data_IF_220909505173
#
_entry.id   IF_220909505173
#
_cell.length_a   1.000
_cell.length_b   1.000
_cell.length_c   1.000
_cell.angle_alpha   90.00
_cell.angle_beta   90.00
_cell.angle_gamma   90.00
#
_symmetry.space_group_name_H-M   'P 1'
#
loop_
_entity.id
_entity.type
_entity.pdbx_description
1 polymer ?
#
# COMPACT_ATOMS: atom_id res chain seq x y z
N UNK A 1 -32.03 -11.17 -20.06
CA UNK A 1 -31.69 -10.20 -19.43
C UNK A 1 -30.55 -11.08 -18.27
N UNK A 2 -29.27 -10.74 -18.24
CA UNK A 2 -28.57 -10.95 -17.42
C UNK A 2 -28.65 -10.30 -15.79
N UNK A 3 -29.09 -12.01 -15.02
CA UNK A 3 -29.79 -11.32 -13.85
C UNK A 3 -28.46 -10.49 -13.18
N UNK A 4 -28.83 -8.86 -12.41
CA UNK A 4 -27.84 -7.94 -11.88
C UNK A 4 -27.10 -9.16 -10.61
N UNK A 5 -27.92 -10.07 -10.06
CA UNK A 5 -26.44 -11.24 -9.63
C UNK A 5 -25.63 -11.34 -10.10
N UNK A 6 -25.86 -11.78 -11.00
CA UNK A 6 -24.68 -12.22 -12.07
C UNK A 6 -22.89 -11.37 -12.41
N UNK A 7 -23.87 -10.21 -12.50
CA UNK A 7 -23.07 -8.98 -12.82
C UNK A 7 -22.32 -8.78 -11.27
N UNK A 8 -22.75 -8.79 -10.57
CA UNK A 8 -22.08 -8.64 -8.57
C UNK A 8 -21.18 -9.63 -8.37
N UNK A 9 -21.30 -11.18 -9.42
CA UNK A 9 -20.29 -12.21 -9.40
C UNK A 9 -19.66 -12.09 -9.96
N UNK A 10 -19.30 -11.90 -11.43
CA UNK A 10 -18.58 -11.68 -12.18
C UNK A 10 -17.47 -10.58 -11.90
N UNK A 11 -17.77 -9.35 -11.16
CA UNK A 11 -16.87 -8.09 -10.91
C UNK A 11 -16.15 -8.71 -9.39
N UNK A 12 -17.20 -9.41 -8.53
CA UNK A 12 -16.50 -10.28 -6.86
C UNK A 12 -15.59 -10.60 -7.74
N UNK A 13 -15.69 -12.12 -8.36
CA UNK A 13 -14.71 -12.66 -9.15
C UNK A 13 -13.54 -12.37 -9.57
N UNK A 14 -13.87 -11.55 -10.40
CA UNK A 14 -12.74 -10.69 -11.18
C UNK A 14 -12.05 -10.08 -10.13
N UNK A 15 -12.44 -8.77 -9.08
CA UNK A 15 -11.27 -8.20 -8.30
C UNK A 15 -10.97 -9.20 -7.70
N UNK A 16 -11.75 -10.16 -6.73
CA UNK A 16 -10.73 -10.84 -6.14
C UNK A 16 -9.73 -11.40 -6.68
N UNK A 17 -9.35 -12.20 -8.02
CA UNK A 17 -8.70 -12.94 -9.03
C UNK A 17 -7.57 -11.79 -8.91
N UNK A 18 -7.94 -10.66 -9.26
CA UNK A 18 -6.68 -9.65 -9.42
C UNK A 18 -6.00 -9.55 -8.68
N UNK A 19 -6.53 -9.31 -7.32
CA UNK A 19 -6.08 -9.02 -5.67
C UNK A 19 -5.11 -9.80 -5.05
N UNK A 20 -5.48 -11.84 -5.43
CA UNK A 20 -4.82 -12.91 -5.31
C UNK A 20 -3.75 -12.40 -6.27
N UNK A 21 -3.48 -12.42 -7.92
CA UNK A 21 -2.13 -12.10 -8.14
C UNK A 21 -1.46 -11.35 -7.83
N UNK A 22 -2.03 -10.04 -7.51
CA UNK A 22 -1.21 -8.66 -7.18
C UNK A 22 -0.63 -9.61 -5.82
N UNK A 23 -1.04 -9.92 -4.90
CA UNK A 23 -0.40 -10.15 -3.22
C UNK A 23 0.97 -11.24 -4.04
N UNK A 24 0.72 -12.82 -4.96
CA UNK A 24 1.57 -13.54 -5.34
C UNK A 24 2.67 -12.99 -5.54
N UNK A 25 2.29 -11.54 -6.33
CA UNK A 25 3.74 -11.39 -7.38
C UNK A 25 4.28 -10.42 -6.01
N UNK A 26 3.84 -9.79 -5.16
CA UNK A 26 4.60 -8.88 -4.10
C UNK A 26 5.12 -9.83 -2.91
N UNK A 27 4.80 -11.09 -3.05
CA UNK A 27 5.46 -12.06 -1.89
C UNK A 27 6.83 -12.50 -2.90
N UNK A 28 6.37 -12.61 -3.75
CA UNK A 28 7.76 -12.89 -4.53
C UNK A 28 9.06 -12.40 -5.19
N UNK A 29 8.38 -10.83 -5.03
CA UNK A 29 9.26 -9.89 -5.62
C UNK A 29 10.07 -8.62 -4.38
N UNK A 30 9.17 -8.50 -3.39
CA UNK A 30 9.28 -7.61 -2.12
C UNK A 30 9.91 -7.98 -0.97
N UNK A 31 11.42 -8.09 -0.50
CA UNK A 31 11.78 -8.83 0.48
C UNK A 31 11.94 -8.28 1.77
N UNK A 32 11.08 -6.52 1.73
CA UNK A 32 10.55 -5.95 2.86
C UNK A 32 9.31 -6.82 3.46
N UNK A 33 9.89 -7.33 4.65
CA UNK A 33 8.78 -8.82 4.92
C UNK A 33 7.37 -7.63 5.35
N UNK A 34 7.84 -6.63 6.89
CA UNK A 34 6.36 -6.21 7.21
C UNK A 34 5.05 -5.80 6.59
N UNK A 35 5.50 -4.79 5.69
CA UNK A 35 5.04 -3.72 5.66
C UNK A 35 4.56 -4.45 3.41
N UNK A 36 4.96 -5.55 3.51
CA UNK A 36 4.70 -6.53 2.11
C UNK A 36 3.63 -7.59 2.63
N UNK A 37 3.78 -8.12 3.75
CA UNK A 37 2.75 -9.02 4.29
C UNK A 37 1.84 -8.58 5.03
N UNK A 38 2.02 -7.14 5.68
CA UNK A 38 0.46 -6.80 5.82
C UNK A 38 -0.50 -5.95 4.71
N UNK A 39 -0.06 -5.76 3.15
CA UNK A 39 -0.79 -5.74 2.25
C UNK A 39 -1.07 -6.85 2.06
N UNK A 40 -0.40 -8.00 1.46
CA UNK A 40 -0.68 -9.54 1.05
C UNK A 40 -1.64 -10.01 1.96
N UNK A 41 -1.85 -9.85 3.33
CA UNK A 41 -2.94 -9.67 4.01
C UNK A 41 -4.00 -9.12 3.95
N UNK A 42 -3.99 -8.07 3.73
CA UNK A 42 -4.85 -6.98 3.34
C UNK A 42 -5.92 -7.79 2.04
N UNK A 43 -4.88 -7.95 0.84
CA UNK A 43 -5.61 -8.73 -0.39
C UNK A 43 -6.11 -9.82 -0.38
N UNK A 44 -5.58 -10.71 0.66
CA UNK A 44 -6.68 -11.77 1.20
C UNK A 44 -7.96 -11.64 2.21
N UNK A 45 -7.87 -10.41 2.50
CA UNK A 45 -9.01 -10.30 3.35
C UNK A 45 -10.06 -9.67 2.11
N UNK A 46 -9.66 -8.86 1.04
CA UNK A 46 -10.58 -8.69 0.32
C UNK A 46 -10.99 -9.55 -0.89
N UNK A 47 -10.08 -10.67 -0.77
CA UNK A 47 -10.88 -11.60 -1.76
C UNK A 47 -12.13 -12.54 -0.30
N UNK A 48 -11.86 -12.69 0.59
CA UNK A 48 -12.38 -13.55 1.17
C UNK A 48 -13.82 -12.19 1.74
N UNK A 49 -13.69 -11.32 1.18
CA UNK A 49 -14.90 -10.36 1.59
C UNK A 49 -15.62 -10.05 0.64
N UNK A 50 -15.54 -10.28 -0.74
CA UNK A 50 -15.59 -10.25 -1.93
C UNK A 50 -16.45 -11.61 -2.67
N UNK A 51 -15.48 -12.90 -2.00
CA UNK A 51 -16.60 -14.10 -1.66
C UNK A 51 -17.66 -14.56 -0.81
N UNK A 52 -17.99 -13.42 0.39
CA UNK A 52 -18.76 -14.36 1.18
C UNK A 52 -19.55 -13.07 0.69
N UNK A 53 -19.33 -11.77 0.30
CA UNK A 53 -20.10 -10.63 -0.52
C UNK A 53 -21.35 -11.41 -1.58
N UNK A 54 -20.55 -12.31 -2.44
CA UNK A 54 -21.18 -13.25 -3.75
C UNK A 54 -21.90 -14.30 -2.81
N UNK A 55 -21.65 -15.00 -1.79
CA UNK A 55 -22.46 -15.62 -1.64
C UNK A 55 -23.53 -15.64 -1.18
N UNK A 56 -23.80 -14.18 -0.36
CA UNK A 56 -24.72 -13.74 0.28
C UNK A 56 -25.91 -13.54 -0.87
N UNK A 57 -25.27 -12.70 -1.90
CA UNK A 57 -26.49 -12.67 -2.92
C UNK A 57 -26.43 -13.75 -3.89
N UNK A 58 -26.07 -14.46 -3.60
CA UNK A 58 -27.08 -15.96 -4.55
C UNK A 58 -27.41 -17.01 -3.13
N UNK A 59 -27.40 -16.37 -1.92
CA UNK A 59 -27.97 -17.22 -1.20
C UNK A 59 -29.71 -17.46 -1.44
N UNK A 60 -30.60 -18.25 -0.78
CA UNK A 60 -31.37 -18.06 -0.65
C UNK A 60 -31.99 -17.99 0.97
N UNK A 61 -32.82 -17.23 0.89
CA UNK A 61 -34.12 -16.94 2.63
C UNK A 61 -35.02 -17.98 2.37
N UNK A 62 -35.76 -18.72 4.12
CA UNK A 62 -36.33 -19.61 4.28
C UNK A 62 -37.31 -19.90 3.21
N UNK A 63 -37.39 -21.00 1.75
CA UNK A 63 -38.18 -21.52 1.45
C UNK A 63 -38.57 -22.34 1.55
N UNK A 64 -38.28 -23.50 2.49
CA UNK A 64 -37.88 -24.50 2.74
C UNK A 64 -37.81 -24.87 4.39
N UNK A 65 -37.87 -24.37 5.36
CA UNK A 65 -37.45 -24.04 6.73
C UNK A 65 -36.22 -23.23 7.46
N UNK A 66 -36.01 -22.60 8.81
CA UNK A 66 -34.70 -22.18 8.95
C UNK A 66 -33.56 -22.26 8.47
N UNK A 67 -32.84 -21.36 8.20
CA UNK A 67 -31.73 -21.23 7.66
C UNK A 67 -30.71 -19.77 8.02
N UNK A 68 -29.81 -20.77 9.03
CA UNK A 68 -29.11 -19.97 9.73
C UNK A 68 -28.20 -19.18 8.37
N UNK A 69 -27.68 -19.95 7.57
CA UNK A 69 -26.89 -19.56 7.05
C UNK A 69 -26.28 -18.09 5.88
N UNK A 70 -27.07 -17.89 5.65
CA UNK A 70 -27.27 -16.29 5.04
C UNK A 70 -26.82 -15.43 6.02
N UNK A 71 -27.26 -15.44 7.57
CA UNK A 71 -26.61 -15.09 8.59
C UNK A 71 -25.27 -14.60 8.71
N UNK A 72 -24.88 -16.23 9.07
CA UNK A 72 -23.35 -16.57 9.16
C UNK A 72 -22.41 -16.14 8.08
N UNK A 73 -23.04 -16.13 6.94
CA UNK A 73 -22.07 -15.41 5.43
C UNK A 73 -22.45 -14.26 5.77
N UNK A 74 -23.00 -13.46 6.24
CA UNK A 74 -23.52 -11.88 6.02
C UNK A 74 -22.21 -11.33 7.36
N UNK A 75 -22.55 -12.38 8.35
CA UNK A 75 -21.56 -11.78 9.61
C UNK A 75 -19.71 -11.96 8.75
N UNK A 76 -19.71 -13.24 7.92
CA UNK A 76 -18.00 -13.45 7.43
C UNK A 76 -17.51 -12.01 6.49
N UNK A 77 -18.79 -11.61 6.24
CA UNK A 77 -18.28 -10.46 5.13
C UNK A 77 -18.50 -9.17 5.87
N UNK A 78 -18.88 -8.99 6.40
CA UNK A 78 -18.36 -7.78 7.21
C UNK A 78 -17.32 -7.66 8.25
N UNK A 79 -16.83 -8.92 8.80
CA UNK A 79 -15.81 -9.34 9.01
C UNK A 79 -14.56 -9.42 8.15
N UNK A 80 -14.56 -9.43 7.66
CA UNK A 80 -13.08 -9.69 6.38
C UNK A 80 -13.73 -8.66 5.49
N UNK A 81 -14.55 -7.86 5.31
CA UNK A 81 -14.44 -6.33 4.79
C UNK A 81 -13.76 -5.23 5.95
N UNK A 82 -13.84 -5.62 7.00
CA UNK A 82 -13.48 -4.45 8.09
C UNK A 82 -11.81 -4.80 8.41
N UNK A 83 -11.59 -5.90 7.63
CA UNK A 83 -9.93 -6.46 8.28
C UNK A 83 -9.39 -6.06 7.20
N UNK A 84 -9.90 -6.26 5.61
CA UNK A 84 -9.32 -5.74 4.70
C UNK A 84 -9.01 -4.34 4.87
N UNK A 85 -10.42 -3.37 4.79
CA UNK A 85 -10.10 -1.74 5.17
C UNK A 85 -8.88 -1.60 6.37
N UNK A 86 -8.86 -1.97 6.96
CA UNK A 86 -8.08 -1.87 8.22
C UNK A 86 -6.75 -2.27 8.20
N UNK A 87 -6.71 -2.96 7.51
CA UNK A 87 -5.37 -3.41 7.28
C UNK A 87 -4.44 -2.90 5.88
N UNK A 88 -5.07 -2.74 4.93
CA UNK A 88 -4.77 -1.39 3.82
C UNK A 88 -4.38 0.02 5.00
N UNK A 89 -5.59 0.70 5.31
CA UNK A 89 -5.18 1.66 6.24
C UNK A 89 -3.47 1.35 6.78
N UNK A 90 -3.10 0.45 7.88
CA UNK A 90 -2.17 -0.19 8.41
C UNK A 90 -1.40 -0.11 7.14
N UNK A 91 -1.39 -1.05 6.26
CA UNK A 91 -0.17 -0.76 4.88
C UNK A 91 0.50 0.30 4.67
N UNK A 92 -0.89 1.51 4.32
CA UNK A 92 -0.09 2.86 3.89
C UNK A 92 0.56 3.33 5.11
N UNK A 93 0.24 3.32 6.10
CA UNK A 93 0.69 3.68 7.71
C UNK A 93 2.28 3.30 7.76
N UNK A 94 2.19 2.42 7.57
CA UNK A 94 3.81 1.59 7.63
C UNK A 94 4.62 2.04 6.52
N UNK A 95 4.34 1.93 5.43
CA UNK A 95 4.91 1.67 4.56
C UNK A 95 5.76 3.51 4.29
N UNK A 96 4.76 4.66 4.00
CA UNK A 96 4.47 5.38 4.12
C UNK A 96 5.31 6.93 5.40
N UNK A 97 4.42 6.33 6.19
CA UNK A 97 4.71 6.96 7.67
C UNK A 97 6.09 6.39 8.26
N UNK A 98 6.14 5.69 8.90
CA UNK A 98 7.04 4.03 9.16
C UNK A 98 6.93 4.77 10.53
N UNK A 99 5.91 4.66 11.46
CA UNK A 99 5.81 5.23 12.60
C UNK A 99 7.38 4.86 13.46
N UNK A 100 7.58 5.47 13.97
CA UNK A 100 8.77 4.56 15.09
C UNK A 100 8.52 3.97 16.21
N UNK A 101 6.89 4.86 16.45
CA UNK A 101 6.11 4.18 17.44
C UNK A 101 5.78 2.18 16.85
N UNK A 102 5.55 2.10 15.56
CA UNK A 102 5.47 1.31 14.77
C UNK A 102 6.15 -0.53 15.10
N UNK A 103 7.38 0.37 15.04
CA UNK A 103 8.96 -0.51 15.66
C UNK A 103 8.39 -1.82 16.96
N UNK A 104 7.90 -1.35 17.45
CA UNK A 104 7.11 -2.00 18.61
C UNK A 104 6.41 -2.60 18.40
N UNK A 105 6.78 -4.10 18.94
CA UNK A 105 6.09 -5.50 18.36
C UNK A 105 4.17 -5.08 19.11
N UNK A 106 4.17 -4.74 20.57
CA UNK A 106 3.30 -4.02 20.87
C UNK A 106 2.38 -3.26 20.28
N UNK A 107 2.89 -2.25 20.07
CA UNK A 107 2.21 -0.95 19.39
C UNK A 107 1.31 -1.70 17.90
N UNK A 108 2.25 -2.60 17.00
CA UNK A 108 1.41 -3.41 16.10
C UNK A 108 0.88 -4.37 15.88
N UNK A 109 1.41 -5.06 17.44
CA UNK A 109 0.03 -5.86 18.16
C UNK A 109 -1.34 -5.40 18.29
N UNK A 110 -1.34 -4.09 19.27
CA UNK A 110 -1.98 -3.63 19.61
C UNK A 110 -2.93 -3.15 18.63
N UNK A 111 -2.47 -2.35 17.29
CA UNK A 111 -2.96 -2.07 16.00
C UNK A 111 -3.59 -3.52 15.96
N UNK A 112 -3.19 -4.74 15.27
CA UNK A 112 -3.67 -5.69 14.91
C UNK A 112 -5.12 -5.96 15.52
N UNK A 113 -4.86 -6.10 16.91
CA UNK A 113 -6.25 -6.39 18.05
C UNK A 113 -7.43 -5.66 18.23
N UNK A 114 -6.50 -4.25 17.57
CA UNK A 114 -7.76 -3.45 17.64
C UNK A 114 -8.35 -3.20 16.66
N UNK A 115 -7.87 -3.74 15.31
CA UNK A 115 -8.39 -3.93 13.97
C UNK A 115 -9.49 -5.27 14.14
N UNK A 116 -8.72 -6.47 14.95
CA UNK A 116 -10.12 -7.49 15.11
C UNK A 116 -10.79 -7.42 16.32
N UNK A 117 -10.63 -6.57 17.22
CA UNK A 117 -11.88 -6.06 18.03
C UNK A 117 -12.69 -5.43 17.37
N UNK A 118 -12.74 -4.16 15.94
CA UNK A 118 -13.48 -3.22 15.76
C UNK A 118 -14.06 -4.52 14.80
N UNK A 119 -13.79 -5.37 14.38
CA UNK A 119 -14.25 -6.16 12.88
C UNK A 119 -15.08 -7.01 13.73
N UNK A 120 -14.40 -8.15 14.71
CA UNK A 120 -16.08 -8.31 15.86
C UNK A 120 -16.64 -7.63 16.49
N UNK A 121 -16.51 -6.20 16.58
CA UNK A 121 -17.67 -5.73 17.15
C UNK A 121 -18.95 -5.32 16.13
N UNK A 122 -18.43 -4.79 15.10
CA UNK A 122 -19.06 -4.71 14.15
C UNK A 122 -19.77 -6.02 13.19
N UNK A 123 -19.30 -6.96 13.04
CA UNK A 123 -19.68 -8.30 12.78
C UNK A 123 -21.24 -8.93 13.61
N UNK A 124 -20.65 -8.64 14.87
CA UNK A 124 -21.82 -9.02 16.43
C UNK A 124 -23.07 -8.47 15.76
N UNK A 125 -22.98 -7.36 15.37
CA UNK A 125 -24.60 -6.17 15.55
C UNK A 125 -25.30 -7.00 14.02
N UNK A 126 -24.55 -7.34 13.18
CA UNK A 126 -25.71 -8.27 12.13
C UNK A 126 -26.16 -9.93 12.81
N UNK A 127 -27.13 -9.07 12.75
CA UNK A 127 -28.53 -9.94 13.57
C UNK A 127 -30.06 -10.47 12.37
N UNK A 128 -30.17 -9.41 11.61
CA UNK A 128 -31.34 -10.02 10.58
C UNK A 128 -30.71 -9.88 9.25
N UNK A 129 -31.32 -10.72 8.17
CA UNK A 129 -31.34 -10.54 6.71
C UNK A 129 -32.08 -10.87 6.12
N UNK A 130 -32.14 -10.12 4.90
CA UNK A 130 -33.62 -9.83 4.10
C UNK A 130 -33.53 -10.15 2.75
N UNK A 131 -34.54 -10.15 2.06
CA UNK A 131 -34.57 -10.41 0.40
C UNK A 131 -34.72 -9.20 0.28
N UNK A 132 -33.96 -8.56 -0.96
CA UNK A 132 -34.59 -7.12 -1.86
C UNK A 132 -35.18 -7.38 -3.16
N UNK A 133 -36.40 -7.18 -3.14
CA UNK A 133 -37.14 -6.70 -3.85
C UNK A 133 -35.90 -6.45 -5.17
N UNK A 134 -36.04 -6.75 -6.71
CA UNK A 134 -35.19 -6.30 -7.56
C UNK A 134 -34.27 -6.89 -8.22
N UNK A 135 -34.40 -8.22 -7.57
CA UNK A 135 -33.25 -9.27 -8.09
C UNK A 135 -31.91 -9.27 -7.61
N UNK A 136 -31.56 -8.53 -6.70
CA UNK A 136 -29.90 -8.20 -5.53
C UNK A 136 -29.76 -9.13 -5.13
N UNK A 137 -31.04 -10.22 -4.77
CA UNK A 137 -30.17 -11.59 -3.78
C UNK A 137 -30.52 -10.72 -2.26
N UNK A 138 -29.65 -11.29 -1.65
CA UNK A 138 -30.15 -11.47 0.22
C UNK A 138 -28.87 -10.37 0.69
N UNK A 139 -29.47 -9.48 1.42
CA UNK A 139 -29.10 -7.90 2.07
C UNK A 139 -28.73 -8.18 3.81
N UNK A 140 -27.70 -6.97 3.84
CA UNK A 140 -28.04 -7.12 5.70
C UNK A 140 -29.25 -5.73 5.82
N UNK A 141 -30.09 -6.34 7.21
CA UNK A 141 -31.09 -5.28 6.74
C UNK A 141 -30.63 -4.13 8.68
N UNK A 142 -29.68 -5.06 9.45
CA UNK A 142 -29.22 -4.09 10.62
C UNK A 142 -28.73 -2.85 10.16
N UNK A 143 -30.06 -1.62 10.63
CA UNK A 143 -29.08 -0.44 10.84
C UNK A 143 -27.94 0.12 11.67
N UNK A 144 -27.71 -0.24 12.55
CA UNK A 144 -26.54 -0.58 13.50
C UNK A 144 -25.35 -0.91 13.05
N UNK A 145 -25.24 -2.13 12.13
CA UNK A 145 -24.36 -3.06 11.53
C UNK A 145 -23.80 -2.14 10.37
N UNK A 146 -24.52 -1.74 9.55
CA UNK A 146 -24.03 -0.74 8.47
C UNK A 146 -23.63 0.40 8.56
N UNK A 147 -24.34 1.16 9.88
CA UNK A 147 -23.39 2.47 10.04
C UNK A 147 -22.20 2.67 10.81
N UNK A 148 -22.44 1.38 11.72
CA UNK A 148 -20.70 1.11 12.28
C UNK A 148 -20.10 0.35 11.30
N UNK A 149 -20.09 -0.45 10.11
CA UNK A 149 -19.54 -0.32 9.09
C UNK A 149 -18.91 1.13 8.04
N UNK A 150 -19.63 1.43 7.96
CA UNK A 150 -19.70 2.97 7.46
C UNK A 150 -18.85 3.83 8.32
N UNK A 151 -19.02 4.04 9.33
CA UNK A 151 -17.92 4.89 10.14
C UNK A 151 -16.75 4.51 10.89
N UNK A 152 -16.29 3.26 10.81
CA UNK A 152 -15.07 3.08 10.84
C UNK A 152 -14.43 2.47 9.72
N UNK A 153 -14.97 1.98 8.68
CA UNK A 153 -14.49 2.29 6.91
C UNK A 153 -14.06 3.92 6.39
N UNK A 154 -14.83 4.93 6.80
CA UNK A 154 -14.51 6.37 7.45
C UNK A 154 -13.25 6.76 7.92
N UNK A 155 -13.43 6.05 8.89
CA UNK A 155 -11.52 6.38 10.16
C UNK A 155 -11.08 5.86 8.93
N UNK A 156 -10.68 4.81 8.66
CA UNK A 156 -9.73 4.42 8.78
C UNK A 156 -9.13 4.33 7.23
N UNK A 157 -9.78 4.72 6.30
CA UNK A 157 -9.66 5.86 5.10
C UNK A 157 -9.68 7.17 4.99
N UNK A 158 -10.15 7.90 5.90
CA UNK A 158 -9.36 9.12 6.22
C UNK A 158 -8.15 9.04 6.72
N UNK A 159 -7.56 8.06 7.64
CA UNK A 159 -6.31 7.98 8.23
C UNK A 159 -5.36 7.81 6.85
N UNK A 160 -5.75 6.88 6.05
CA UNK A 160 -4.69 6.31 5.16
C UNK A 160 -4.60 7.70 4.31
N UNK A 161 -5.62 8.54 3.94
CA UNK A 161 -5.33 9.56 2.96
C UNK A 161 -4.92 10.56 3.56
N UNK A 162 -4.70 10.68 5.30
CA UNK A 162 -4.57 11.83 6.23
C UNK A 162 -2.76 11.71 5.62
N UNK A 163 -2.68 10.18 5.83
CA UNK A 163 -1.15 9.48 5.57
C UNK A 163 -0.31 10.10 4.19
N UNK A 164 -1.06 9.71 3.42
CA UNK A 164 -0.70 9.96 1.89
C UNK A 164 -0.48 11.53 1.62
N UNK A 165 -1.49 12.51 2.09
CA UNK A 165 -1.68 13.97 1.76
C UNK A 165 -0.23 14.34 2.88
N UNK A 166 -0.01 13.95 3.74
CA UNK A 166 1.10 14.45 4.50
C UNK A 166 2.67 13.71 3.71
N UNK A 167 2.48 12.82 3.24
CA UNK A 167 3.52 12.26 2.40
C UNK A 167 3.70 13.07 1.38
N UNK A 168 2.80 13.65 0.47
CA UNK A 168 2.84 14.81 -0.69
C UNK A 168 3.36 15.74 -0.23
N UNK A 169 3.45 16.35 1.20
CA UNK A 169 3.42 17.54 1.76
C UNK A 169 4.72 17.44 2.16
N UNK A 170 5.58 16.34 2.53
CA UNK A 170 6.34 16.53 3.47
C UNK A 170 7.53 15.80 2.74
N UNK A 171 7.46 14.94 1.92
CA UNK A 171 8.70 13.77 0.93
C UNK A 171 8.87 14.82 -0.35
N UNK A 172 10.17 15.05 -0.26
CA UNK A 172 10.55 15.45 -1.48
C UNK A 172 10.95 14.27 -2.74
N UNK A 173 11.17 13.37 -2.15
CA UNK A 173 11.85 12.35 -3.15
C UNK A 173 10.68 11.81 -4.53
N UNK A 174 10.92 11.70 -5.49
CA UNK A 174 10.00 11.99 -6.53
C UNK A 174 9.36 10.96 -6.99
N UNK A 175 9.77 9.84 -6.32
CA UNK A 175 9.18 7.98 -6.97
C UNK A 175 8.46 7.97 -5.72
N UNK A 176 8.92 8.61 -4.25
CA UNK A 176 7.88 8.20 -2.98
C UNK A 176 6.58 9.11 -3.55
N UNK A 177 6.68 10.16 -4.04
CA UNK A 177 5.58 11.21 -4.41
C UNK A 177 4.97 10.42 -5.10
N UNK A 178 5.87 9.89 -6.57
CA UNK A 178 4.54 9.41 -7.61
C UNK A 178 3.92 7.86 -7.23
N UNK A 179 4.52 7.31 -6.23
CA UNK A 179 3.72 6.05 -5.94
C UNK A 179 2.91 6.88 -4.35
N UNK A 180 2.85 7.42 -4.03
CA UNK A 180 1.96 8.45 -2.38
C UNK A 180 0.69 9.31 -3.64
N UNK A 181 1.06 9.76 -4.70
CA UNK A 181 0.02 10.17 -5.92
C UNK A 181 -1.18 9.54 -6.42
N UNK A 182 -0.42 7.99 -6.82
CA UNK A 182 -1.08 7.10 -7.44
C UNK A 182 -1.97 6.60 -6.36
N UNK A 183 -1.38 6.23 -4.82
CA UNK A 183 -2.19 5.95 -3.82
C UNK A 183 -3.11 6.57 -3.65
N UNK A 184 -3.14 7.99 -3.53
CA UNK A 184 -3.98 9.16 -3.00
C UNK A 184 -5.45 8.98 -3.93
N UNK A 185 -4.75 8.74 -5.51
CA UNK A 185 -5.96 8.76 -6.43
C UNK A 185 -6.80 7.49 -6.34
N UNK A 186 -6.33 6.04 -6.06
CA UNK A 186 -6.95 4.97 -6.00
C UNK A 186 -8.04 5.15 -4.78
N UNK A 187 -6.99 5.77 -3.21
CA UNK A 187 -8.40 5.60 -2.07
C UNK A 187 -8.98 6.43 -1.89
N UNK A 188 -8.83 7.75 -2.42
CA UNK A 188 -9.71 9.23 -2.87
C UNK A 188 -11.24 8.55 -3.66
N UNK A 189 -11.01 7.85 -4.32
CA UNK A 189 -11.95 7.00 -5.78
C UNK A 189 -12.77 6.39 -4.68
N UNK A 190 -12.32 5.26 -4.06
CA UNK A 190 -12.72 4.01 -3.65
C UNK A 190 -13.34 4.83 -2.47
N UNK A 191 -12.72 5.53 -1.78
CA UNK A 191 -13.04 6.38 -0.06
C UNK A 191 -14.43 7.19 -0.68
N UNK A 192 -14.48 7.96 -1.56
CA UNK A 192 -15.87 8.48 -2.25
C UNK A 192 -16.89 7.74 -2.80
N UNK A 193 -16.76 6.77 -3.46
CA UNK A 193 -17.75 5.75 -3.85
C UNK A 193 -17.69 4.86 -2.76
N UNK A 194 -17.21 4.12 -1.60
CA UNK A 194 -17.75 4.02 -0.19
C UNK A 194 -18.61 4.82 0.30
N UNK A 195 -18.21 6.16 0.65
CA UNK A 195 -19.39 6.86 1.69
C UNK A 195 -20.64 7.55 0.79
N UNK A 196 -20.07 7.37 -0.85
CA UNK A 196 -21.65 7.45 -1.61
C UNK A 196 -22.67 6.14 -1.32
N UNK A 197 -21.73 5.16 -1.52
CA UNK A 197 -22.61 3.57 -1.29
C UNK A 197 -23.19 3.55 -0.14
N UNK A 198 -22.59 3.97 1.29
CA UNK A 198 -22.99 3.99 2.40
C UNK A 198 -24.20 5.27 2.54
N UNK A 199 -23.93 6.01 2.04
CA UNK A 199 -25.51 6.99 1.88
C UNK A 199 -26.64 6.74 1.08
N UNK A 200 -26.40 5.91 -0.04
CA UNK A 200 -27.13 5.99 -0.49
C UNK A 200 -27.99 4.67 -0.45
N UNK A 201 -27.76 3.48 0.43
CA UNK A 201 -27.87 2.51 1.23
C UNK A 201 -28.43 2.69 2.65
N UNK A 202 -27.95 3.85 3.23
CA UNK A 202 -28.60 4.15 4.68
C UNK A 202 -29.53 4.99 4.71
N UNK A 203 -29.32 6.11 3.68
CA UNK A 203 -30.52 7.28 3.99
C UNK A 203 -31.54 7.04 2.51
N UNK A 204 -31.57 6.66 1.71
CA UNK A 204 -32.39 6.37 0.42
C UNK A 204 -32.52 5.11 -0.05
N UNK A 205 -32.33 3.81 1.03
CA UNK A 205 -32.39 2.44 0.64
C UNK A 205 -32.33 2.23 -0.47
N UNK A 206 -31.51 2.30 -1.48
CA UNK A 206 -31.33 2.27 -3.28
C UNK A 206 -29.73 1.47 -3.06
N UNK A 207 -30.36 0.32 -3.77
CA UNK A 207 -29.12 -0.28 -4.21
C UNK A 207 -28.51 -0.40 -5.13
N UNK A 208 -27.19 0.78 -5.49
CA UNK A 208 -27.24 0.98 -6.61
C UNK A 208 -26.11 -0.61 -7.41
N UNK A 209 -26.14 -0.79 -8.97
CA UNK A 209 -25.11 -1.79 -9.73
C UNK A 209 -23.77 -1.80 -8.60
N UNK A 210 -22.88 -3.22 -9.15
CA UNK A 210 -21.79 -3.30 -8.14
C UNK A 210 -20.38 -2.13 -8.09
N UNK A 211 -21.11 -0.70 -8.25
CA UNK A 211 -19.91 0.30 -8.20
C UNK A 211 -19.06 0.45 -7.02
N UNK A 212 -19.50 0.26 -5.97
CA UNK A 212 -18.20 -0.32 -5.53
C UNK A 212 -17.25 -0.98 -5.22
N UNK A 213 -17.57 -2.56 -6.12
CA UNK A 213 -16.53 -3.19 -5.89
C UNK A 213 -15.88 -2.90 -7.06
N UNK A 214 -16.23 -2.33 -8.34
CA UNK A 214 -15.26 -1.46 -9.27
C UNK A 214 -14.64 -0.42 -9.01
N UNK A 215 -15.21 0.35 -8.26
CA UNK A 215 -14.13 1.50 -7.41
C UNK A 215 -12.97 0.77 -6.41
N UNK A 216 -13.68 -0.35 -5.76
CA UNK A 216 -12.64 -1.07 -5.07
C UNK A 216 -11.10 -2.06 -6.16
N UNK A 217 -11.59 -2.37 -7.14
CA UNK A 217 -11.05 -2.97 -8.73
C UNK A 217 -9.71 -1.51 -9.13
N UNK A 218 -10.63 -0.38 -9.26
CA UNK A 218 -9.97 0.82 -9.48
C UNK A 218 -8.29 1.11 -8.42
N UNK A 219 -9.11 0.93 -6.70
CA UNK A 219 -8.09 1.32 -5.84
C UNK A 219 -7.22 0.13 -6.17
N UNK A 220 -7.32 -1.14 -6.42
CA UNK A 220 -5.82 -1.89 -6.65
C UNK A 220 -5.84 -2.61 -7.80
N UNK A 221 -6.30 -1.57 -8.66
CA UNK A 221 -5.43 -0.92 -10.14
C UNK A 221 -4.36 -0.52 -9.86
N UNK A 222 -4.93 0.87 -9.13
CA UNK A 222 -3.87 1.93 -8.56
C UNK A 222 -2.40 1.59 -7.79
N UNK A 223 -2.78 0.50 -7.06
CA UNK A 223 -2.10 0.28 -6.06
C UNK A 223 -1.15 -1.05 -6.90
N UNK A 224 -1.43 -2.07 -8.10
CA UNK A 224 -0.96 -2.82 -8.82
C UNK A 224 0.44 -1.51 -9.40
N UNK A 225 -0.39 -0.53 -9.90
CA UNK A 225 1.10 0.16 -10.77
C UNK A 225 1.49 1.34 -10.31
N UNK A 226 0.95 1.34 -8.42
CA UNK A 226 2.59 1.83 -7.52
C UNK A 226 3.08 0.34 -7.39
N UNK A 227 3.24 -0.49 -7.21
CA UNK A 227 3.98 -1.54 -6.71
C UNK A 227 5.18 -2.17 -8.08
N UNK A 228 4.36 -2.39 -9.29
CA UNK A 228 4.85 -2.82 -10.38
C UNK A 228 5.48 -1.92 -11.10
N UNK A 229 5.16 -0.39 -11.41
CA UNK A 229 5.70 0.82 -12.51
C UNK A 229 7.08 1.58 -11.27
N UNK A 230 6.19 1.91 -10.12
CA UNK A 230 6.93 2.43 -9.23
C UNK A 230 8.04 1.57 -8.09
N UNK A 231 8.35 0.18 -8.46
CA UNK A 231 9.43 -0.18 -7.71
C UNK A 231 8.83 -0.01 -5.95
N UNK A 232 7.51 -0.57 -5.59
CA UNK A 232 7.33 -0.35 -4.42
C UNK A 232 8.31 -1.43 -3.41
N UNK A 233 8.76 -0.77 -2.29
CA UNK A 233 9.94 -1.96 -1.85
C UNK A 233 11.05 -2.09 -2.36
N UNK A 234 11.44 -1.77 -3.34
CA UNK A 234 12.92 -1.92 -3.65
C UNK A 234 13.66 -0.46 -3.93
N UNK A 235 15.24 -0.28 -3.45
CA UNK A 235 15.52 1.07 -4.37
C UNK A 235 15.67 0.75 -5.45
N UNK A 236 15.01 2.02 -6.65
CA UNK A 236 14.58 2.07 -7.61
C UNK A 236 15.90 3.29 -8.24
N UNK A 237 16.57 2.70 -9.24
CA UNK A 237 17.53 3.57 -10.10
C UNK A 237 17.11 4.02 -10.42
N UNK A 238 17.68 5.60 -10.39
CA UNK A 238 17.39 6.86 -11.22
C UNK A 238 18.11 7.16 -11.98
N UNK A 239 18.19 7.68 -13.16
CA UNK A 239 19.00 8.29 -14.19
C UNK A 239 19.16 10.35 -14.19
N UNK A 240 19.97 10.13 -13.54
CA UNK A 240 19.95 12.18 -13.51
C UNK A 240 19.82 12.73 -15.21
N UNK A 241 19.58 13.65 -15.31
CA UNK A 241 19.84 14.29 -16.90
C UNK A 241 21.45 14.07 -17.16
N UNK A 242 21.81 13.86 -18.33
CA UNK A 242 23.21 13.78 -18.44
C UNK A 242 23.35 15.79 -18.76
N UNK A 243 24.52 15.59 -17.85
CA UNK A 243 25.29 17.32 -17.97
C UNK A 243 26.63 17.26 -18.89
N UNK A 244 27.09 17.49 -19.17
CA UNK A 244 28.65 17.85 -19.90
C UNK A 244 29.45 18.64 -18.49
N UNK A 245 29.53 17.63 -18.10
CA UNK A 245 30.39 18.09 -16.64
C UNK A 245 31.67 17.85 -16.55
N UNK A 246 33.02 18.69 -16.28
CA UNK A 246 34.44 18.31 -16.59
C UNK A 246 34.97 16.99 -15.51
N UNK A 247 35.38 15.96 -16.38
CA UNK A 247 35.77 14.56 -15.47
C UNK A 247 36.81 14.97 -14.52
N UNK A 248 36.59 15.11 -13.17
CA UNK A 248 37.34 15.42 -11.70
C UNK A 248 38.14 14.28 -11.27
N UNK A 249 36.90 12.86 -11.07
CA UNK A 249 37.27 11.86 -10.84
C UNK A 249 37.28 10.32 -11.76
N UNK A 250 38.43 9.84 -11.42
CA UNK A 250 38.94 8.80 -12.92
C UNK A 250 38.29 7.82 -12.19
N UNK A 251 37.13 7.62 -11.57
CA UNK A 251 36.50 6.19 -11.76
C UNK A 251 36.59 5.09 -12.87
N UNK A 252 37.00 4.14 -12.16
CA UNK A 252 37.03 3.12 -12.71
C UNK A 252 36.00 2.12 -12.63
N UNK A 253 35.13 1.04 -13.79
CA UNK A 253 34.59 0.30 -13.17
C UNK A 253 35.44 -1.00 -12.59
N UNK A 254 34.43 -1.76 -11.79
CA UNK A 254 34.64 -2.85 -10.83
C UNK A 254 35.77 -2.45 -9.45
N UNK A 255 36.34 -0.77 -9.31
CA UNK A 255 36.80 -0.98 -8.25
C UNK A 255 36.08 0.07 -7.20
N UNK A 256 36.68 -0.26 -5.81
CA UNK A 256 36.13 0.52 -4.89
C UNK A 256 37.56 1.53 -4.22
N UNK A 257 36.97 2.29 -3.81
CA UNK A 257 37.62 3.95 -3.44
C UNK A 257 37.26 3.92 -2.01
N UNK A 258 38.14 4.01 -1.02
CA UNK A 258 37.92 4.67 0.00
C UNK A 258 38.63 6.44 0.06
N UNK A 259 38.15 7.41 0.57
CA UNK A 259 38.44 8.47 0.72
C UNK A 259 38.39 8.50 2.53
N UNK A 260 39.43 9.58 2.55
CA UNK A 260 39.45 9.72 4.04
C UNK A 260 39.15 11.16 4.37
N UNK A 261 38.55 11.70 5.04
CA UNK A 261 38.12 13.39 4.56
C UNK A 261 37.44 13.70 6.47
N UNK A 262 37.90 15.02 6.61
CA UNK A 262 36.91 15.74 7.82
C UNK A 262 35.68 15.89 7.89
N UNK A 263 35.14 16.02 6.35
CA UNK A 263 33.99 16.57 6.22
C UNK A 263 33.47 15.83 5.16
N UNK A 264 32.41 14.75 4.82
CA UNK A 264 32.31 13.85 3.77
C UNK A 264 31.76 15.08 2.80
N UNK A 265 33.02 15.12 1.79
CA UNK A 265 32.40 16.07 0.41
C UNK A 265 32.62 15.38 -0.73
N UNK A 266 34.13 14.68 -1.05
CA UNK A 266 34.47 14.26 -2.26
C UNK A 266 34.01 13.47 -2.30
N UNK A 267 33.13 12.26 -1.69
CA UNK A 267 32.53 10.81 -1.60
C UNK A 267 30.99 11.43 -2.93
N UNK A 268 29.99 12.72 -2.34
CA UNK A 268 28.95 12.74 -2.84
C UNK A 268 29.61 13.57 -4.64
N UNK A 269 30.58 14.32 -4.34
CA UNK A 269 30.75 14.90 -5.53
C UNK A 269 31.45 14.00 -7.29
N UNK A 270 31.74 13.01 -6.19
CA UNK A 270 32.20 11.55 -7.29
C UNK A 270 31.02 11.09 -8.02
N UNK A 271 30.00 11.08 -6.95
CA UNK A 271 28.77 10.05 -7.07
C UNK A 271 28.10 11.32 -8.08
N UNK A 272 28.10 12.62 -7.71
CA UNK A 272 27.51 13.61 -8.59
C UNK A 272 27.45 13.66 -10.23
N UNK A 273 29.33 13.53 -10.10
CA UNK A 273 29.36 13.54 -11.47
C UNK A 273 29.63 12.30 -12.11
N UNK A 274 29.80 11.08 -11.76
CA UNK A 274 29.79 10.06 -11.87
C UNK A 274 27.97 9.75 -12.65
N UNK A 275 27.55 10.15 -12.02
CA UNK A 275 25.50 9.95 -12.43
C UNK A 275 25.50 11.36 -13.65
N UNK A 276 25.97 12.33 -13.78
CA UNK A 276 25.82 13.25 -14.36
C UNK A 276 26.72 12.60 -15.88
N UNK A 277 27.60 12.07 -16.04
CA UNK A 277 27.96 10.94 -16.68
C UNK A 277 27.14 10.18 -17.15
N UNK A 278 26.03 9.94 -16.66
CA UNK A 278 25.13 8.69 -17.16
C UNK A 278 25.37 7.32 -16.39
N UNK A 279 26.22 7.43 -15.40
CA UNK A 279 25.99 6.33 -14.81
C UNK A 279 25.00 6.80 -13.62
N UNK A 280 24.26 4.99 -12.99
CA UNK A 280 23.24 4.89 -12.31
C UNK A 280 23.55 4.80 -10.87
N UNK A 281 22.99 5.69 -9.78
CA UNK A 281 23.97 6.22 -9.02
C UNK A 281 23.37 5.74 -7.53
N UNK A 282 23.39 5.34 -6.70
CA UNK A 282 23.25 5.04 -5.24
C UNK A 282 23.71 5.48 -4.10
N UNK A 283 23.05 6.57 -3.50
CA UNK A 283 24.38 7.21 -1.89
C UNK A 283 23.66 6.75 -1.18
N UNK A 284 24.58 6.33 0.00
CA UNK A 284 24.19 5.51 1.49
C UNK A 284 24.84 6.62 2.29
N UNK A 285 23.88 6.91 3.17
CA UNK A 285 24.45 8.37 3.80
C UNK A 285 24.36 8.49 5.31
N UNK A 286 24.29 9.09 6.59
CA UNK A 286 24.03 9.65 7.25
C UNK A 286 23.23 10.74 7.33
N UNK A 287 23.61 11.86 6.51
CA UNK A 287 23.14 13.01 5.94
C UNK A 287 21.84 12.68 5.55
N UNK A 288 20.50 13.87 5.58
CA UNK A 288 19.22 13.98 5.13
C UNK A 288 19.13 13.68 4.10
N UNK A 289 18.64 13.23 3.06
CA UNK A 289 18.33 13.41 1.44
C UNK A 289 18.10 14.55 0.83
N UNK A 290 16.84 15.46 1.73
CA UNK A 290 17.02 16.60 1.20
C UNK A 290 18.68 17.37 1.39
N UNK A 291 19.47 17.86 2.52
CA UNK A 291 20.34 18.09 2.67
C UNK A 291 21.71 17.50 1.08
N UNK A 292 21.27 16.25 1.15
CA UNK A 292 22.16 15.91 -0.23
C UNK A 292 22.13 16.01 -1.34
N UNK A 293 21.18 16.54 -1.42
CA UNK A 293 20.23 17.00 -3.11
C UNK A 293 20.18 18.43 -3.23
N UNK A 294 20.03 19.19 -2.41
CA UNK A 294 20.44 20.16 -2.51
C UNK A 294 21.67 20.75 -2.47
N UNK A 295 22.52 20.13 -1.52
CA UNK A 295 24.20 20.10 -1.66
C UNK A 295 24.97 20.39 -2.73
N UNK A 296 24.58 18.93 -3.53
CA UNK A 296 25.09 17.74 -4.66
C UNK A 296 24.23 17.63 -6.00
N UNK A 297 23.33 18.78 -5.82
CA UNK A 297 22.12 19.03 -7.34
C UNK A 297 22.30 17.10 -7.92
N UNK A 298 21.51 16.37 -7.12
CA UNK A 298 21.48 14.76 -7.91
C UNK A 298 19.77 14.75 -7.39
N UNK A 299 18.82 15.44 -8.02
CA UNK A 299 17.56 15.41 -7.94
C UNK A 299 16.91 13.85 -7.78
N UNK A 300 16.97 12.82 -8.74
CA UNK A 300 16.34 12.32 -8.93
C UNK A 300 17.66 10.81 -8.43
N UNK A 301 18.73 10.92 -7.86
CA UNK A 301 19.80 9.68 -7.37
C UNK A 301 19.15 9.50 -6.18
N UNK A 302 18.41 7.84 -6.25
CA UNK A 302 18.06 7.25 -5.32
C UNK A 302 19.07 7.20 -3.77
N UNK A 303 18.71 7.79 -2.67
CA UNK A 303 19.21 8.22 -1.50
C UNK A 303 19.12 7.25 -0.14
N UNK A 304 19.54 6.51 0.23
CA UNK A 304 19.36 5.88 1.19
C UNK A 304 20.02 6.06 2.65
N UNK A 305 18.70 6.66 3.40
CA UNK A 305 19.07 7.68 4.57
C UNK A 305 19.28 6.48 5.95
N UNK A 306 20.90 6.21 6.45
CA UNK A 306 21.30 5.82 7.79
C UNK A 306 20.81 6.23 8.97
N UNK A 307 19.27 6.30 9.26
CA UNK A 307 18.82 6.69 10.53
C UNK A 307 17.96 5.65 11.17
N UNK A 308 17.76 5.92 12.21
CA UNK A 308 17.01 5.28 13.47
C UNK A 308 15.35 5.38 12.90
N UNK A 309 15.18 6.40 12.24
CA UNK A 309 13.69 6.90 12.11
C UNK A 309 13.25 5.82 10.72
N UNK A 310 11.96 5.28 10.74
CA UNK A 310 11.48 4.24 9.85
C UNK A 310 10.62 5.21 8.98
N UNK A 311 10.81 4.35 7.89
CA UNK A 311 10.10 5.46 6.22
C UNK A 311 10.22 4.47 4.82
N UNK A 312 10.02 5.11 3.98
CA UNK A 312 10.51 4.80 2.89
C UNK A 312 12.04 5.42 1.92
N UNK A 313 13.21 4.06 1.62
CA UNK A 313 14.20 4.94 1.81
C UNK A 313 15.10 5.13 2.88
N UNK A 314 14.68 4.34 3.90
CA UNK A 314 15.18 4.46 5.42
C UNK A 314 15.76 3.24 5.84
N UNK A 315 17.44 2.95 6.41
CA UNK A 315 17.81 2.01 6.81
C UNK A 315 18.30 1.83 8.06
N UNK A 316 17.80 1.35 9.45
CA UNK A 316 18.76 1.35 10.83
C UNK A 316 19.99 1.05 10.37
N UNK A 317 21.01 1.86 11.03
CA UNK A 317 22.31 1.69 11.33
C UNK A 317 23.17 0.34 11.77
N UNK A 318 22.00 -0.15 12.54
CA UNK A 318 22.26 -1.50 13.22
C UNK A 318 21.52 -2.50 12.50
N UNK A 319 21.08 -3.08 11.05
CA UNK A 319 20.58 -3.70 10.16
C UNK A 319 22.07 -3.67 8.84
N UNK A 320 23.28 -4.04 9.10
CA UNK A 320 23.71 -4.35 7.78
C UNK A 320 23.57 -5.27 7.12
N UNK A 321 22.29 -6.22 7.33
CA UNK A 321 21.77 -7.38 6.15
C UNK A 321 21.02 -6.92 5.23
N UNK A 322 20.62 -5.89 5.61
CA UNK A 322 19.35 -4.64 4.84
C UNK A 322 20.26 -4.26 3.70
N UNK A 323 21.19 -3.23 4.29
CA UNK A 323 21.89 -2.55 3.49
C UNK A 323 22.94 -3.31 2.67
N UNK A 324 23.35 -4.59 2.64
CA UNK A 324 23.84 -5.36 2.22
C UNK A 324 23.08 -5.81 0.60
N UNK A 325 22.33 -6.39 1.29
CA UNK A 325 21.12 -7.00 0.10
C UNK A 325 20.80 -5.72 -0.26
N UNK A 326 20.33 -5.09 -0.66
CA UNK A 326 20.16 -3.31 -1.26
C UNK A 326 21.15 -3.44 -1.96
N UNK A 327 22.54 -3.24 -1.82
CA UNK A 327 23.63 -3.04 -2.51
C UNK A 327 23.54 -4.06 -3.34
N UNK A 328 23.80 -5.00 -2.71
CA UNK A 328 23.87 -6.38 -3.79
C UNK A 328 22.97 -6.21 -5.15
N UNK A 329 21.61 -6.32 -4.72
CA UNK A 329 20.74 -5.82 -5.65
C UNK A 329 20.71 -4.57 -6.42
N UNK A 330 20.83 -3.37 -6.11
CA UNK A 330 20.84 -1.88 -6.62
C UNK A 330 22.36 -2.52 -8.29
N UNK A 331 23.26 -2.71 -7.90
CA UNK A 331 24.47 -3.18 -8.15
C UNK A 331 24.20 -4.23 -9.60
N UNK A 332 23.94 -5.37 -9.11
CA UNK A 332 23.58 -6.84 -9.47
C UNK A 332 22.81 -5.81 -11.17
N UNK A 333 21.62 -5.48 -10.70
CA UNK A 333 20.34 -4.71 -11.60
C UNK A 333 21.04 -3.79 -12.54
N UNK A 334 22.27 -3.34 -12.75
CA UNK A 334 22.27 -2.54 -13.50
C UNK A 334 23.76 -2.25 -13.90
N UNK A 335 23.82 -2.03 -15.31
CA UNK A 335 25.54 -2.53 -16.26
C UNK A 335 26.51 -1.09 -15.38
N UNK A 336 26.32 -0.23 -15.43
CA UNK A 336 27.20 0.73 -14.90
C UNK A 336 26.26 1.49 -13.38
N UNK A 337 26.45 1.19 -12.74
CA UNK A 337 26.26 1.36 -10.97
C UNK A 337 27.33 1.85 -10.56
N UNK A 338 27.01 3.18 -9.76
CA UNK A 338 28.10 4.17 -9.07
C UNK A 338 27.26 4.30 -7.47
N UNK A 339 28.23 3.40 -6.69
CA UNK A 339 27.66 3.29 -4.88
C UNK A 339 28.49 4.55 -3.95
N UNK A 340 28.26 5.25 -3.57
CA UNK A 340 28.67 6.10 -2.57
C UNK A 340 27.76 5.90 -1.20
N UNK A 341 28.57 6.02 -0.56
CA UNK A 341 28.80 5.29 0.69
C UNK A 341 29.69 6.15 2.23
N UNK A 342 28.52 6.87 2.99
CA UNK A 342 29.20 7.95 3.87
C UNK A 342 28.82 7.31 5.37
N UNK A 343 29.86 7.08 6.27
CA UNK A 343 29.24 6.78 7.31
C UNK A 343 29.89 6.62 8.24
#
# INVERSE_FOLDING_TARGET
>A
MVEASQWYSLISVGSSSLALLVAAYVVRKIPNRRAGDTFVVAMVFFVLAGTFAYLLRTSTLDYYGSNSGPLAIARLFYFFHMLAVGFTASFIGQYFLGFEIMRRRLVNLFLQVSLLVVAIGVTVQVTTVGNQYGGIGVVIEDGWARGSLALFATLFMSTALAVLIRTLIRNKDPIVRKQAILMTAGVAIHGTGAESYAYLRIFTETYPPPYLTITAFTMAAFFVVAVLRYRMFVVTPQKEEPVGVPRRFALKPGHGYAIRERRPRLVFLAAAEAVRLGSLGLVITRRTPTEVRDDYDIPTTPILWLTSAVGQNRVPPTNPELLERLVREFVASQPKAVVALEG
#
